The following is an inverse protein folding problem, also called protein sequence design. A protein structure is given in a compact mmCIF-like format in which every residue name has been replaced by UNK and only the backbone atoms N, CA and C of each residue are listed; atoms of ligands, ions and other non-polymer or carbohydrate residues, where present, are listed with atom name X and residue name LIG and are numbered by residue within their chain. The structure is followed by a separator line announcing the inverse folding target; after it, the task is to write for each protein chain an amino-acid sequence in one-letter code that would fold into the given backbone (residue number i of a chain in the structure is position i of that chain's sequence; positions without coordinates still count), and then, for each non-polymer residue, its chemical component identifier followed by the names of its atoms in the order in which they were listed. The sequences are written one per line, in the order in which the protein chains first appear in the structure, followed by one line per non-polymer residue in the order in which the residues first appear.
data_IF_348337766065
#
_entry.id   IF_348337766065
#
_cell.length_a   1.000
_cell.length_b   1.000
_cell.length_c   1.000
_cell.angle_alpha   90.00
_cell.angle_beta   90.00
_cell.angle_gamma   90.00
#
_symmetry.space_group_name_H-M   'P 1'
#
loop_
_entity.id
_entity.type
_entity.pdbx_description
1 polymer ?
#
# COMPACT_ATOMS: atom_id res chain seq x y z
N UNK A 1 -4.83 -2.87 29.69
CA UNK A 1 -3.70 -1.99 28.59
C UNK A 1 -3.45 -3.17 27.62
N UNK A 2 -3.76 -2.64 26.28
CA UNK A 2 -3.41 -3.90 25.15
C UNK A 2 -1.72 -3.82 25.36
N UNK A 3 -0.89 -4.57 25.39
CA UNK A 3 0.51 -4.53 24.73
C UNK A 3 0.65 -3.79 23.17
N UNK A 4 1.28 -3.14 23.48
CA UNK A 4 1.74 -2.26 21.61
C UNK A 4 1.65 -3.38 21.04
N UNK A 5 1.35 -3.63 20.26
CA UNK A 5 1.76 -5.18 19.17
C UNK A 5 3.37 -4.90 19.27
N UNK A 6 4.28 -5.83 18.78
CA UNK A 6 5.55 -5.76 19.01
C UNK A 6 5.86 -5.20 16.93
N UNK A 7 6.85 -4.39 16.75
CA UNK A 7 7.12 -3.98 15.58
C UNK A 7 7.48 -5.04 14.52
N UNK A 8 7.37 -6.12 14.85
CA UNK A 8 7.90 -7.45 14.50
C UNK A 8 6.35 -7.88 13.60
N UNK A 9 5.46 -8.11 14.77
CA UNK A 9 3.90 -8.40 14.37
C UNK A 9 3.60 -7.36 13.63
N UNK A 10 3.44 -6.14 13.75
CA UNK A 10 3.22 -5.32 12.73
C UNK A 10 3.47 -5.23 11.65
N UNK A 11 4.61 -5.77 11.06
CA UNK A 11 5.42 -6.11 10.04
C UNK A 11 4.82 -7.48 9.50
N UNK A 12 4.59 -8.21 10.04
CA UNK A 12 3.77 -9.80 9.79
C UNK A 12 2.02 -9.28 9.70
N UNK A 13 1.30 -8.57 9.80
CA UNK A 13 -0.08 -8.16 9.85
C UNK A 13 0.20 -7.37 8.44
N UNK A 14 1.11 -6.30 8.35
CA UNK A 14 0.81 -5.59 7.50
C UNK A 14 1.35 -6.58 5.94
N UNK A 15 2.20 -7.29 6.16
CA UNK A 15 2.71 -8.57 5.20
C UNK A 15 1.77 -9.30 4.51
N UNK A 16 0.47 -9.16 5.47
CA UNK A 16 -0.24 -10.57 5.30
C UNK A 16 -0.15 -11.84 5.82
N UNK A 17 1.10 -12.23 6.73
CA UNK A 17 1.60 -13.36 7.26
C UNK A 17 2.39 -13.78 5.86
N UNK A 18 2.40 -13.48 4.71
CA UNK A 18 2.97 -13.65 3.64
C UNK A 18 4.31 -13.36 3.31
N UNK A 19 5.54 -14.29 3.19
CA UNK A 19 6.83 -14.38 3.64
C UNK A 19 7.71 -12.90 3.00
N UNK A 20 6.99 -13.07 1.48
CA UNK A 20 7.46 -12.38 0.22
C UNK A 20 6.74 -11.08 0.32
N UNK A 21 5.37 -10.62 0.75
CA UNK A 21 5.05 -9.81 1.12
C UNK A 21 5.54 -8.25 2.25
N UNK A 22 5.59 -9.72 3.55
CA UNK A 22 6.82 -9.01 4.53
C UNK A 22 8.25 -8.63 4.36
N UNK A 23 9.13 -9.30 3.02
CA UNK A 23 10.28 -8.81 2.68
C UNK A 23 10.09 -7.42 2.28
N UNK A 24 8.88 -7.44 1.32
CA UNK A 24 8.78 -6.06 0.66
C UNK A 24 8.53 -4.61 1.52
N UNK A 25 7.69 -5.25 2.44
CA UNK A 25 7.32 -4.01 3.23
C UNK A 25 8.41 -3.83 4.53
N UNK A 26 9.27 -4.86 5.04
CA UNK A 26 10.36 -4.33 5.93
C UNK A 26 11.81 -3.25 4.33
N UNK A 27 11.60 -3.50 3.08
CA UNK A 27 12.50 -2.57 2.48
C UNK A 27 11.58 -1.32 1.73
N UNK A 28 10.65 -1.45 2.27
CA UNK A 28 9.59 -0.21 1.52
C UNK A 28 9.58 0.43 3.23
N UNK A 29 9.84 0.06 4.18
CA UNK A 29 10.11 0.80 5.64
C UNK A 29 11.22 1.40 5.37
N UNK A 30 12.69 0.60 5.15
CA UNK A 30 13.65 0.89 5.10
C UNK A 30 13.70 2.06 4.26
N UNK A 31 13.22 2.22 3.18
CA UNK A 31 13.06 2.96 1.94
C UNK A 31 12.93 4.36 2.41
N UNK A 32 11.43 4.06 2.76
CA UNK A 32 10.59 5.51 3.72
C UNK A 32 11.36 6.13 4.60
N UNK A 33 12.27 5.80 5.63
CA UNK A 33 12.87 6.27 6.59
C UNK A 33 14.49 7.06 5.72
N UNK A 34 14.86 6.20 4.49
CA UNK A 34 16.14 7.00 3.98
C UNK A 34 15.48 8.29 3.37
N UNK A 35 14.06 8.36 2.75
CA UNK A 35 13.33 9.31 2.06
C UNK A 35 13.28 10.31 2.79
N UNK A 36 12.97 10.29 4.47
CA UNK A 36 12.91 11.46 5.57
C UNK A 36 11.81 11.15 5.56
N UNK A 37 10.63 10.00 5.19
CA UNK A 37 9.26 9.86 5.96
C UNK A 37 9.41 9.57 7.09
N UNK A 38 8.07 9.36 7.95
CA UNK A 38 7.54 8.97 9.27
C UNK A 38 6.42 7.13 8.48
N UNK A 39 6.88 6.62 9.03
CA UNK A 39 6.47 5.47 9.22
C UNK A 39 5.39 4.90 10.72
N UNK A 40 3.72 5.01 10.27
CA UNK A 40 3.34 4.49 11.60
C UNK A 40 2.39 3.29 10.97
N UNK A 41 2.29 2.66 12.23
CA UNK A 41 1.57 1.32 11.79
C UNK A 41 0.11 1.48 11.88
N UNK A 42 -0.97 1.65 10.65
CA UNK A 42 -2.62 1.24 11.08
C UNK A 42 -3.15 0.37 11.57
N UNK A 43 -3.61 0.31 12.47
CA UNK A 43 -4.19 -0.82 13.04
C UNK A 43 -5.43 -1.55 12.54
N UNK A 44 -6.79 -0.72 12.03
CA UNK A 44 -7.64 -0.52 11.27
C UNK A 44 -7.38 -1.56 10.12
N UNK A 45 -6.85 -1.15 9.16
CA UNK A 45 -6.35 -1.97 7.88
C UNK A 45 -5.06 -2.64 8.35
N UNK A 46 -4.36 -2.69 9.10
CA UNK A 46 -3.62 -3.69 9.21
C UNK A 46 -2.23 -3.34 8.28
N UNK A 47 -1.71 -1.88 8.06
CA UNK A 47 -1.05 -1.71 6.83
C UNK A 47 0.21 -0.64 7.38
N UNK A 48 1.25 -0.54 7.35
CA UNK A 48 1.86 0.75 7.07
C UNK A 48 1.52 2.27 6.21
N UNK A 49 1.42 3.35 6.68
CA UNK A 49 1.36 4.36 6.34
C UNK A 49 2.51 5.02 6.52
N UNK A 50 3.64 5.29 5.26
CA UNK A 50 4.38 5.83 5.30
C UNK A 50 4.56 7.70 4.57
N UNK A 51 4.61 8.42 5.45
CA UNK A 51 4.01 9.75 5.22
C UNK A 51 5.45 10.87 5.18
N UNK A 52 4.99 11.76 4.69
CA UNK A 52 6.35 12.76 4.78
C UNK A 52 7.24 12.75 3.26
N UNK A 53 7.27 11.30 2.72
CA UNK A 53 8.12 11.94 1.71
C UNK A 53 7.93 12.70 0.84
N UNK A 54 9.12 13.22 0.16
CA UNK A 54 9.21 14.06 -1.04
C UNK A 54 9.38 13.72 -2.19
N UNK A 55 9.24 12.12 -2.75
CA UNK A 55 9.39 11.60 -3.82
C UNK A 55 9.59 10.33 -3.49
N UNK A 56 9.67 9.46 -4.82
CA UNK A 56 10.11 8.06 -4.33
C UNK A 56 8.53 7.30 -4.29
N UNK A 57 7.30 7.53 -5.17
CA UNK A 57 5.99 6.73 -4.95
C UNK A 57 5.47 7.81 -6.22
N UNK A 58 4.24 6.74 -7.07
CA UNK A 58 3.60 7.38 -8.05
C UNK A 58 2.35 8.12 -7.28
N UNK A 59 1.62 8.40 -8.10
CA UNK A 59 0.24 9.05 -8.02
C UNK A 59 -0.51 9.13 -6.74
N UNK A 60 0.39 10.49 -5.94
CA UNK A 60 -0.39 10.81 -4.98
C UNK A 60 0.36 9.10 -3.66
N UNK A 61 0.34 8.38 -3.92
CA UNK A 61 1.05 7.23 -2.97
C UNK A 61 1.05 6.02 -3.76
N UNK A 62 2.02 4.65 -3.36
CA UNK A 62 2.41 3.57 -3.79
C UNK A 62 2.58 2.66 -2.54
N UNK A 63 1.86 1.58 -3.23
CA UNK A 63 2.04 0.54 -2.06
C UNK A 63 2.60 -0.25 -2.34
N UNK A 64 3.40 -1.06 -1.23
CA UNK A 64 4.60 -1.94 -1.43
C UNK A 64 4.91 -3.11 -0.58
N UNK A 65 3.78 -3.80 -0.70
CA UNK A 65 3.49 -5.01 0.47
C UNK A 65 2.49 -4.93 1.15
N UNK A 66 2.87 -4.58 2.21
CA UNK A 66 1.81 -3.80 3.78
C UNK A 66 2.14 -2.05 4.15
N UNK A 67 3.17 -1.75 3.24
CA UNK A 67 3.98 -0.12 3.26
C UNK A 67 3.05 0.79 2.03
N UNK A 68 2.25 1.37 2.52
CA UNK A 68 1.94 2.73 1.48
C UNK A 68 2.84 3.68 1.80
N UNK A 69 3.16 4.34 0.03
CA UNK A 69 4.28 5.44 0.55
C UNK A 69 3.62 6.44 0.32
N UNK A 70 3.41 7.97 0.73
CA UNK A 70 3.00 9.26 0.31
C UNK A 70 3.30 10.29 0.62
N UNK A 71 3.62 11.45 0.20
CA UNK A 71 3.76 12.65 0.74
C UNK A 71 2.41 12.88 1.73
N UNK A 72 1.44 13.07 1.93
CA UNK A 72 0.45 13.51 2.46
C UNK A 72 -0.94 12.88 2.25
N UNK A 73 -1.07 12.21 1.42
CA UNK A 73 -2.36 11.50 0.90
C UNK A 73 -3.01 10.38 2.12
N UNK A 74 -3.13 10.59 3.37
CA UNK A 74 -3.58 9.81 4.47
C UNK A 74 -5.00 9.47 4.64
N UNK A 75 -5.65 9.91 4.07
CA UNK A 75 -7.38 10.19 4.23
C UNK A 75 -7.91 8.53 4.19
N UNK A 76 -8.64 8.44 5.17
CA UNK A 76 -9.20 6.85 5.91
C UNK A 76 -9.86 5.88 4.34
N UNK A 77 -10.55 6.87 3.55
CA UNK A 77 -10.68 6.02 2.67
C UNK A 77 -9.78 5.63 1.63
N UNK A 78 -8.71 6.22 1.76
CA UNK A 78 -7.47 6.15 0.49
C UNK A 78 -6.85 4.78 1.51
N UNK A 79 -6.53 5.30 2.58
CA UNK A 79 -5.72 3.75 3.96
C UNK A 79 -6.87 2.44 3.45
N UNK A 80 -7.64 2.16 2.94
CA UNK A 80 -9.04 1.97 3.11
C UNK A 80 -8.83 0.94 1.50
N UNK A 81 -8.11 1.74 0.33
CA UNK A 81 -8.23 1.24 -0.70
C UNK A 81 -6.65 0.80 -1.22
N UNK A 82 -5.76 1.47 -0.43
CA UNK A 82 -4.07 0.63 -0.35
C UNK A 82 -4.12 -0.34 0.74
N UNK A 83 -5.06 -0.80 1.54
CA UNK A 83 -5.35 -2.12 2.57
C UNK A 83 -4.96 -3.31 0.91
N UNK A 84 -5.92 -3.14 0.18
CA UNK A 84 -6.55 -3.87 -1.21
C UNK A 84 -5.20 -4.11 -1.91
N UNK A 85 -4.71 -2.98 -2.09
CA UNK A 85 -3.09 -3.39 -2.66
C UNK A 85 -2.07 -4.39 -1.34
N UNK A 86 -2.00 -3.84 -0.35
CA UNK A 86 -1.50 -5.16 0.97
C UNK A 86 -2.16 -6.02 0.23
N UNK A 87 -3.07 -6.56 0.32
CA UNK A 87 -3.98 -7.84 0.06
C UNK A 87 -3.41 -8.32 -1.33
N UNK A 88 -3.25 -7.93 -2.36
CA UNK A 88 -3.02 -8.18 -3.35
C UNK A 88 -1.26 -8.23 -3.81
N UNK A 89 -0.49 -7.70 -3.10
CA UNK A 89 0.76 -8.11 -2.62
C UNK A 89 0.89 -9.48 -2.63
N UNK A 90 0.25 -9.93 -0.98
CA UNK A 90 0.21 -10.72 -0.54
C UNK A 90 -0.61 -12.25 -1.34
N UNK A 91 -1.52 -11.53 -2.22
CA UNK A 91 -1.96 -12.79 -3.07
C UNK A 91 -0.82 -13.44 -4.72
N UNK A 92 -0.30 -12.06 -4.81
CA UNK A 92 0.31 -12.55 -6.57
C UNK A 92 1.87 -12.43 -5.77
N UNK A 93 2.46 -11.83 -4.16
CA UNK A 93 3.81 -12.11 -4.70
C UNK A 93 4.74 -10.75 -5.20
N UNK A 94 5.75 -11.09 -5.48
CA UNK A 94 6.75 -10.03 -6.33
C UNK A 94 6.32 -10.41 -7.52
N UNK A 95 5.43 -11.06 -8.58
CA UNK A 95 4.87 -10.41 -9.64
C UNK A 95 3.67 -10.11 -9.95
N UNK A 96 3.36 -9.11 -8.81
CA UNK A 96 2.26 -8.17 -8.45
C UNK A 96 2.35 -6.81 -9.40
N UNK A 97 3.78 -6.31 -9.34
CA UNK A 97 4.08 -5.34 -10.24
C UNK A 97 3.69 -5.12 -11.49
N UNK A 98 4.53 -6.69 -12.18
CA UNK A 98 4.32 -6.85 -13.78
C UNK A 98 2.99 -6.92 -13.58
N UNK A 99 1.83 -7.82 -13.24
CA UNK A 99 0.90 -7.65 -13.66
C UNK A 99 0.05 -6.85 -13.88
N UNK A 100 -0.23 -5.55 -12.49
CA UNK A 100 -0.56 -4.50 -12.27
C UNK A 100 -0.10 -3.41 -13.88
N UNK A 101 1.30 -3.58 -14.23
CA UNK A 101 1.82 -2.38 -15.17
C UNK A 101 0.95 -3.25 -16.45
N UNK A 102 1.04 -4.51 -16.86
CA UNK A 102 0.70 -5.13 -17.96
C UNK A 102 -0.90 -4.92 -18.06
N UNK A 103 -1.57 -4.59 -16.67
CA UNK A 103 -3.22 -4.44 -16.56
C UNK A 103 -3.24 -2.98 -17.29
N UNK A 104 -2.24 -2.39 -16.66
CA UNK A 104 -2.38 -0.66 -16.28
C UNK A 104 -2.25 -0.58 -18.27
N UNK A 105 -1.35 -1.42 -19.10
CA UNK A 105 -1.08 -0.63 -20.38
C UNK A 105 -2.43 -0.95 -20.96
N UNK A 106 -3.13 -2.12 -20.55
CA UNK A 106 -3.87 -2.73 -21.38
C UNK A 106 -5.96 -1.83 -20.93
N UNK A 107 -5.61 -1.49 -19.71
CA UNK A 107 -7.06 -0.83 -19.28
C UNK A 107 -6.48 0.07 -18.58
N UNK A 108 -6.07 1.31 -18.79
CA UNK A 108 -5.57 2.41 -17.85
C UNK A 108 -6.81 3.01 -16.69
N UNK A 109 -6.03 3.27 -15.77
CA UNK A 109 -6.72 4.21 -14.73
C UNK A 109 -7.79 3.53 -13.84
N UNK A 110 -8.78 3.85 -14.27
CA UNK A 110 -10.24 3.69 -13.49
C UNK A 110 -10.66 2.13 -14.23
N UNK A 111 -10.14 1.93 -15.16
CA UNK A 111 -10.93 0.72 -16.01
C UNK A 111 -9.22 -0.87 -15.55
N UNK A 112 -8.29 -0.51 -14.47
CA UNK A 112 -7.89 -1.00 -14.55
C UNK A 112 -8.25 -2.30 -13.56
N UNK A 113 -8.26 -3.65 -13.37
CA UNK A 113 -8.97 -4.21 -12.80
C UNK A 113 -8.97 -4.08 -10.91
N UNK A 114 -7.05 -4.11 -10.89
CA UNK A 114 -6.64 -3.80 -9.70
C UNK A 114 -6.91 -2.56 -9.14
N UNK A 115 -7.46 -1.67 -9.43
CA UNK A 115 -7.75 -0.34 -9.14
C UNK A 115 -9.59 -0.26 -9.07
N UNK A 116 -10.06 -0.98 -9.89
CA UNK A 116 -11.26 -1.26 -10.06
C UNK A 116 -11.87 -2.16 -7.77
N UNK A 117 -10.91 -3.43 -8.13
CA UNK A 117 -10.91 -4.16 -6.64
C UNK A 117 -10.54 -3.20 -5.77
N UNK A 118 -9.90 -2.00 -5.49
CA UNK A 118 -9.22 -1.45 -4.85
C UNK A 118 -9.91 -0.32 -4.08
N UNK A 119 -11.26 -0.30 -5.31
CA UNK A 119 -12.63 0.56 -4.60
C UNK A 119 -12.06 2.11 -5.39
N UNK A 120 -12.33 2.13 -6.71
CA UNK A 120 -12.05 3.21 -7.12
C UNK A 120 -12.39 4.56 -6.56
N UNK A 121 -13.88 4.97 -5.99
CA UNK A 121 -13.86 6.20 -5.08
C UNK A 121 -12.80 6.34 -4.04
N UNK A 122 -12.54 5.36 -3.59
CA UNK A 122 -12.05 5.40 -2.29
C UNK A 122 -10.50 5.68 -2.63
N UNK A 123 -9.95 5.49 -3.97
CA UNK A 123 -8.73 5.81 -4.66
C UNK A 123 -8.92 7.12 -5.18
N UNK A 124 -10.25 7.95 -5.07
CA UNK A 124 -9.96 9.04 -5.27
C UNK A 124 -10.57 9.53 -6.95
N UNK A 125 -10.85 8.03 -8.04
CA UNK A 125 -11.25 8.24 -9.26
C UNK A 125 -12.60 8.34 -9.02
N UNK A 126 -13.05 9.59 -9.63
CA UNK A 126 -14.50 10.55 -9.66
C UNK A 126 -15.19 8.76 -11.04
N UNK A 127 -16.70 8.91 -10.57
CA UNK A 127 -17.50 8.43 -11.48
C UNK A 127 -17.59 9.33 -12.62
N UNK A 128 -17.01 8.72 -13.96
CA UNK A 128 -17.41 9.31 -15.02
C UNK A 128 -18.94 9.46 -14.54
N UNK A 129 -19.90 10.72 -14.37
CA UNK A 129 -21.04 11.03 -14.40
C UNK A 129 -21.90 10.92 -16.25
#
# INVERSE_FOLDING_TARGET
MSAAASRREQIRRAGRSKWQSVSVTRLALRYAQLWGGTARFDDEFSIFVCSGLRGGFGRGGTTFGGAYLTANNTARRVLRHEAIHADQWARFGLTFPFRYLVEEARHRGSANRFEIEAGLADGGYRPTG
#
